data_IF_831480879840
#
_entry.id   IF_831480879840
#
_cell.length_a   1.000
_cell.length_b   1.000
_cell.length_c   1.000
_cell.angle_alpha   90.00
_cell.angle_beta   90.00
_cell.angle_gamma   90.00
#
_symmetry.space_group_name_H-M   'P 1'
#
loop_
_entity.id
_entity.type
_entity.pdbx_description
1 polymer ?
#
# COMPACT_ATOMS: atom_id res chain seq x y z
N UNK A 1 82.93 -27.05 -17.46
CA UNK A 1 82.02 -25.94 -16.13
C UNK A 1 81.76 -24.55 -15.95
N UNK A 2 82.74 -23.42 -16.70
CA UNK A 2 82.43 -22.20 -16.75
C UNK A 2 81.20 -21.75 -17.51
N UNK A 3 81.04 -22.49 -18.51
CA UNK A 3 80.25 -22.32 -19.44
C UNK A 3 78.66 -22.86 -19.24
N UNK A 4 79.03 -24.15 -18.71
CA UNK A 4 77.20 -24.54 -18.18
C UNK A 4 76.60 -23.66 -17.02
N UNK A 5 77.58 -22.90 -16.21
CA UNK A 5 77.00 -22.50 -15.34
C UNK A 5 76.49 -20.41 -15.35
N UNK A 6 77.17 -20.71 -17.04
CA UNK A 6 76.50 -19.09 -17.45
C UNK A 6 75.33 -19.56 -18.24
N UNK A 7 75.33 -20.74 -18.23
CA UNK A 7 74.02 -20.89 -19.19
C UNK A 7 72.43 -21.64 -17.81
N UNK A 8 73.19 -21.77 -16.83
CA UNK A 8 71.76 -22.40 -15.86
C UNK A 8 71.57 -20.99 -15.47
N UNK A 9 72.48 -19.91 -15.26
CA UNK A 9 72.30 -18.52 -14.73
C UNK A 9 71.23 -17.79 -15.30
N UNK A 10 71.27 -17.81 -16.92
CA UNK A 10 70.36 -17.46 -17.51
C UNK A 10 68.98 -18.13 -17.84
N UNK A 11 68.87 -19.38 -17.42
CA UNK A 11 67.56 -19.71 -17.53
C UNK A 11 66.81 -19.27 -16.06
N UNK A 12 67.77 -19.54 -15.18
CA UNK A 12 67.01 -19.38 -13.78
C UNK A 12 66.68 -17.54 -13.53
N UNK A 13 67.50 -16.50 -13.85
CA UNK A 13 66.72 -15.51 -14.59
C UNK A 13 65.49 -15.11 -15.52
N UNK A 14 65.52 -15.96 -16.65
CA UNK A 14 64.32 -16.37 -17.07
C UNK A 14 63.13 -16.72 -16.00
N UNK A 15 63.29 -17.70 -15.13
CA UNK A 15 62.17 -18.63 -14.77
C UNK A 15 61.67 -17.38 -13.31
N UNK A 16 62.15 -16.44 -13.00
CA UNK A 16 62.24 -15.49 -11.52
C UNK A 16 61.32 -14.88 -12.54
N UNK A 17 61.54 -14.01 -13.63
CA UNK A 17 61.19 -12.74 -14.13
C UNK A 17 59.88 -12.96 -14.63
N UNK A 18 59.57 -14.67 -15.32
CA UNK A 18 57.70 -15.39 -15.84
C UNK A 18 57.52 -15.24 -14.13
N UNK A 19 58.31 -15.97 -13.18
CA UNK A 19 57.15 -16.02 -11.90
C UNK A 19 56.63 -14.87 -11.59
N UNK A 20 57.51 -13.67 -11.37
CA UNK A 20 57.27 -12.41 -11.26
C UNK A 20 56.59 -11.69 -12.06
N UNK A 21 55.97 -12.38 -13.59
CA UNK A 21 55.52 -10.97 -14.00
C UNK A 21 53.71 -12.03 -13.81
N UNK A 22 53.56 -13.51 -13.51
CA UNK A 22 52.53 -14.26 -13.02
C UNK A 22 51.81 -13.72 -12.20
N UNK A 23 52.81 -13.70 -11.02
CA UNK A 23 52.34 -13.22 -9.82
C UNK A 23 51.89 -11.53 -9.63
N UNK A 24 52.20 -10.73 -10.50
CA UNK A 24 51.89 -9.54 -10.87
C UNK A 24 50.58 -9.24 -11.58
N UNK A 25 50.09 -10.57 -12.34
CA UNK A 25 48.82 -10.46 -13.01
C UNK A 25 47.92 -11.13 -11.84
N UNK A 26 48.30 -12.24 -11.48
CA UNK A 26 47.70 -13.10 -10.62
C UNK A 26 47.12 -11.52 -9.81
N UNK A 27 47.79 -11.10 -8.96
CA UNK A 27 46.92 -10.00 -8.11
C UNK A 27 46.43 -9.31 -8.82
N UNK A 28 46.57 -8.59 -9.66
CA UNK A 28 45.44 -7.58 -10.63
C UNK A 28 44.28 -8.41 -10.62
N UNK A 29 44.33 -9.89 -11.09
CA UNK A 29 43.07 -10.82 -11.17
C UNK A 29 42.26 -10.93 -10.37
N UNK A 30 43.09 -11.07 -8.99
CA UNK A 30 42.53 -11.57 -8.19
C UNK A 30 41.55 -10.34 -7.31
N UNK A 31 42.34 -9.05 -7.02
CA UNK A 31 41.63 -7.92 -7.20
C UNK A 31 40.54 -7.25 -7.97
N UNK A 32 40.14 -7.76 -9.32
CA UNK A 32 39.44 -7.34 -9.73
C UNK A 32 38.29 -8.61 -9.98
N UNK A 33 38.72 -9.79 -9.66
CA UNK A 33 37.30 -10.79 -9.13
C UNK A 33 36.32 -10.07 -8.08
N UNK A 34 37.54 -9.83 -6.68
CA UNK A 34 37.12 -9.30 -5.06
C UNK A 34 35.85 -7.96 -5.49
N UNK A 35 36.65 -7.17 -6.36
CA UNK A 35 35.58 -6.49 -6.63
C UNK A 35 33.99 -6.35 -7.07
N UNK A 36 34.37 -7.43 -7.94
CA UNK A 36 33.49 -8.11 -9.01
C UNK A 36 32.55 -8.96 -8.20
N UNK A 37 32.95 -9.54 -7.51
CA UNK A 37 31.95 -10.87 -6.33
C UNK A 37 31.37 -9.69 -5.60
N UNK A 38 32.21 -8.60 -4.87
CA UNK A 38 31.32 -8.01 -3.81
C UNK A 38 29.80 -6.62 -4.47
N UNK A 39 30.76 -6.39 -5.71
CA UNK A 39 29.50 -5.94 -6.71
C UNK A 39 28.72 -6.50 -6.92
N UNK A 40 28.75 -7.48 -7.27
CA UNK A 40 27.55 -9.20 -7.45
C UNK A 40 26.74 -9.57 -5.75
N UNK A 41 27.30 -9.41 -4.79
CA UNK A 41 26.75 -9.95 -3.43
C UNK A 41 25.98 -8.82 -3.37
N UNK A 42 26.20 -7.55 -3.39
CA UNK A 42 25.85 -6.61 -3.32
C UNK A 42 24.59 -6.20 -4.19
N UNK A 43 24.59 -6.64 -5.56
CA UNK A 43 23.23 -6.75 -6.22
C UNK A 43 22.30 -7.46 -5.99
N UNK A 44 22.70 -8.90 -5.76
CA UNK A 44 21.97 -9.81 -5.06
C UNK A 44 21.03 -9.69 -4.19
N UNK A 45 21.37 -8.82 -2.82
CA UNK A 45 20.83 -8.56 -1.40
C UNK A 45 20.08 -7.28 -2.13
N UNK A 46 19.99 -6.67 -2.86
CA UNK A 46 18.83 -5.67 -3.13
C UNK A 46 17.93 -6.01 -3.78
N UNK A 47 18.09 -7.03 -4.98
CA UNK A 47 17.50 -7.77 -5.67
C UNK A 47 16.22 -8.66 -4.50
N UNK A 48 17.40 -9.42 -3.63
CA UNK A 48 16.11 -10.74 -2.46
C UNK A 48 15.42 -9.18 -2.22
N UNK A 49 15.54 -8.27 -1.70
CA UNK A 49 14.92 -7.20 -0.66
C UNK A 49 13.72 -7.12 -1.67
N UNK A 50 14.21 -6.48 -3.01
CA UNK A 50 13.31 -5.70 -3.50
C UNK A 50 12.16 -6.84 -4.02
N UNK A 51 12.41 -8.12 -4.61
CA UNK A 51 11.58 -9.06 -4.44
C UNK A 51 10.68 -9.44 -2.93
N UNK A 52 11.05 -9.41 -2.26
CA UNK A 52 10.84 -9.68 -0.88
C UNK A 52 9.46 -8.46 -0.63
N UNK A 53 10.27 -7.00 -0.88
CA UNK A 53 8.96 -5.99 -0.67
C UNK A 53 7.90 -6.10 -1.70
N UNK A 54 8.27 -6.08 -3.02
CA UNK A 54 6.99 -6.75 -3.58
C UNK A 54 6.23 -7.77 -3.25
N UNK A 55 6.64 -8.49 -2.96
CA UNK A 55 5.70 -9.70 -2.43
C UNK A 55 4.96 -9.18 -1.49
N UNK A 56 5.63 -8.55 -0.10
CA UNK A 56 4.85 -8.19 1.24
C UNK A 56 3.72 -6.75 0.41
N UNK A 57 4.08 -6.41 -0.31
CA UNK A 57 3.02 -4.95 -0.73
C UNK A 57 1.88 -5.88 -1.50
N UNK A 58 2.13 -6.93 -2.22
CA UNK A 58 1.31 -8.14 -3.16
C UNK A 58 0.24 -8.35 -2.15
N UNK A 59 0.67 -9.05 -1.16
CA UNK A 59 0.29 -9.40 0.22
C UNK A 59 -0.92 -8.63 0.68
N UNK A 60 0.12 -7.37 1.31
CA UNK A 60 -0.92 -6.35 2.26
C UNK A 60 -2.14 -6.53 1.18
N UNK A 61 -2.11 -5.80 -0.11
CA UNK A 61 -3.19 -5.19 -1.01
C UNK A 61 -4.17 -6.19 -1.42
N UNK A 62 -3.55 -7.64 -1.48
CA UNK A 62 -4.40 -8.51 -1.32
C UNK A 62 -5.58 -8.70 -0.26
N UNK A 63 -5.32 -8.41 0.85
CA UNK A 63 -5.79 -8.92 1.87
C UNK A 63 -6.65 -7.47 2.24
N UNK A 64 -6.44 -6.22 1.68
CA UNK A 64 -6.92 -5.34 1.85
C UNK A 64 -8.14 -5.08 1.19
N UNK A 65 -7.92 -5.83 -0.11
CA UNK A 65 -9.11 -6.07 -1.03
C UNK A 65 -10.09 -6.79 -0.53
N UNK A 66 -9.42 -7.94 -0.19
CA UNK A 66 -10.31 -9.15 0.65
C UNK A 66 -11.30 -8.49 1.85
N UNK A 67 -10.53 -7.74 2.93
CA UNK A 67 -11.01 -7.21 3.91
C UNK A 67 -12.49 -6.08 3.38
N UNK A 68 -12.37 -5.60 2.41
CA UNK A 68 -13.36 -4.67 1.53
C UNK A 68 -14.23 -5.58 1.27
N UNK A 69 -13.80 -6.00 0.34
CA UNK A 69 -15.05 -6.92 0.38
C UNK A 69 -15.44 -7.55 1.25
N UNK A 70 -15.47 -8.09 2.46
CA UNK A 70 -16.06 -8.73 3.16
C UNK A 70 -17.00 -7.22 4.06
N UNK A 71 -16.35 -6.16 4.07
CA UNK A 71 -16.58 -4.92 5.16
C UNK A 71 -18.48 -5.03 3.57
N UNK A 72 -17.85 -4.83 2.64
CA UNK A 72 -19.27 -4.55 1.61
C UNK A 72 -20.54 -5.74 1.44
N UNK A 73 -20.05 -6.70 2.02
CA UNK A 73 -20.61 -7.87 2.24
C UNK A 73 -22.02 -7.64 3.45
N UNK A 74 -20.69 -7.32 4.34
CA UNK A 74 -21.75 -7.31 5.53
C UNK A 74 -22.49 -5.95 5.78
N UNK A 75 -22.29 -4.98 4.81
CA UNK A 75 -23.11 -3.55 4.70
C UNK A 75 -24.41 -4.00 4.05
N UNK A 76 -23.99 -4.84 2.95
CA UNK A 76 -25.35 -5.21 2.37
C UNK A 76 -26.27 -6.19 2.63
N UNK A 77 -25.47 -6.88 3.61
CA UNK A 77 -26.46 -7.95 5.06
C UNK A 77 -27.51 -7.20 6.11
N UNK A 78 -26.85 -6.34 6.90
CA UNK A 78 -27.06 -5.12 7.90
C UNK A 78 -28.16 -4.44 7.18
N UNK A 79 -28.09 -3.78 5.81
CA UNK A 79 -29.14 -3.03 5.36
C UNK A 79 -30.62 -3.86 4.69
N UNK A 80 -30.01 -5.19 4.24
CA UNK A 80 -31.22 -6.31 4.05
C UNK A 80 -31.81 -6.62 5.33
N UNK A 81 -31.16 -6.76 6.30
CA UNK A 81 -31.79 -7.15 8.07
C UNK A 81 -32.90 -5.97 8.17
N UNK A 82 -32.10 -4.64 8.08
CA UNK A 82 -33.01 -3.51 8.10
C UNK A 82 -33.88 -3.17 7.33
N UNK A 83 -34.24 -2.98 6.26
CA UNK A 83 -34.93 -2.88 5.39
C UNK A 83 -35.82 -4.48 5.89
N UNK A 84 -35.95 -5.36 5.87
CA UNK A 84 -36.77 -6.51 6.10
C UNK A 84 -37.43 -6.57 7.65
N UNK A 85 -36.56 -5.98 8.50
CA UNK A 85 -36.76 -5.97 10.31
C UNK A 85 -37.71 -4.31 9.92
N UNK A 86 -37.72 -3.46 9.20
CA UNK A 86 -38.39 -2.27 9.14
C UNK A 86 -39.74 -2.46 8.18
N UNK A 87 -39.35 -3.25 7.30
CA UNK A 87 -40.60 -3.48 6.74
C UNK A 87 -41.83 -4.69 6.88
N UNK A 88 -41.01 -5.70 7.78
CA UNK A 88 -42.17 -6.58 9.16
C UNK A 88 -43.04 -6.03 10.27
N UNK A 89 -41.64 -4.91 11.03
CA UNK A 89 -42.06 -4.42 12.08
C UNK A 89 -43.62 -3.70 11.51
N UNK A 90 -44.37 -3.82 12.77
CA UNK A 90 -45.90 -3.37 13.14
C UNK A 90 -45.72 -1.93 13.11
N UNK A 91 -45.21 -1.25 12.83
CA UNK A 91 -44.49 0.11 12.68
C UNK A 91 -44.68 1.02 11.81
N UNK A 92 -43.81 -0.24 10.70
CA UNK A 92 -44.10 0.11 9.28
C UNK A 92 -45.63 0.39 8.19
N UNK A 93 -46.32 -0.71 8.87
CA UNK A 93 -47.41 -0.86 8.51
C UNK A 93 -48.88 -0.20 8.26
N UNK A 94 -48.73 0.66 9.84
CA UNK A 94 -49.30 1.33 10.58
C UNK A 94 -50.19 2.63 9.23
N UNK A 95 -51.43 2.54 8.19
CA UNK A 95 -51.69 3.24 7.68
C UNK A 95 -51.85 4.57 8.14
N UNK A 96 -51.25 5.57 7.63
CA UNK A 96 -51.08 7.00 8.16
C UNK A 96 -52.86 7.09 8.36
N UNK A 97 -53.52 7.62 9.32
CA UNK A 97 -54.83 8.00 9.43
C UNK A 97 -55.05 9.03 8.11
N UNK A 98 -56.14 8.96 7.60
CA UNK A 98 -56.70 10.21 6.12
C UNK A 98 -56.14 11.40 6.54
N UNK A 99 -56.51 11.81 7.36
CA UNK A 99 -57.18 12.91 8.50
C UNK A 99 -56.00 13.34 9.40
N UNK A 100 -55.16 12.68 9.57
CA UNK A 100 -53.79 12.67 10.25
C UNK A 100 -52.84 13.79 9.62
N UNK A 101 -52.53 13.57 8.50
CA UNK A 101 -51.98 14.68 7.51
C UNK A 101 -52.72 16.11 7.29
N UNK A 102 -53.89 15.99 7.27
CA UNK A 102 -54.75 17.02 7.05
C UNK A 102 -54.59 17.97 8.48
N UNK A 103 -55.27 17.56 9.78
CA UNK A 103 -54.95 18.07 11.09
C UNK A 103 -53.15 17.82 11.32
N UNK A 104 -52.37 17.71 10.75
CA UNK A 104 -51.42 18.07 11.15
C UNK A 104 -50.67 19.53 10.21
N UNK A 105 -51.40 19.38 8.88
CA UNK A 105 -51.28 21.02 7.66
C UNK A 105 -51.60 21.90 8.08
N UNK A 106 -53.36 21.67 9.13
CA UNK A 106 -54.14 22.75 9.98
C UNK A 106 -53.75 23.15 10.81
N UNK A 107 -52.30 22.26 11.78
CA UNK A 107 -52.06 22.90 13.07
C UNK A 107 -50.96 23.42 12.78
N UNK A 108 -50.25 23.21 11.44
CA UNK A 108 -48.67 23.83 11.08
C UNK A 108 -48.76 25.19 10.54
N UNK A 109 -50.35 25.19 9.68
CA UNK A 109 -50.90 26.26 9.40
C UNK A 109 -51.35 27.76 10.11
N UNK A 110 -51.84 26.86 11.27
CA UNK A 110 -52.26 27.69 12.81
C UNK A 110 -51.28 28.09 13.71
N UNK A 111 -50.09 27.55 13.28
CA UNK A 111 -48.83 27.81 13.97
C UNK A 111 -48.06 28.88 13.10
N UNK A 112 -48.13 28.93 11.84
CA UNK A 112 -47.55 29.79 10.93
C UNK A 112 -48.50 31.06 11.06
N UNK A 113 -49.27 31.12 11.48
CA UNK A 113 -50.49 31.85 11.47
C UNK A 113 -50.49 33.17 12.67
N UNK A 114 -50.18 32.50 13.62
CA UNK A 114 -50.08 32.76 15.16
C UNK A 114 -48.57 33.58 15.20
N UNK A 115 -47.62 32.65 14.58
CA UNK A 115 -46.27 33.36 14.49
C UNK A 115 -46.09 34.72 13.36
N UNK A 116 -47.08 34.88 12.23
CA UNK A 116 -46.97 35.82 11.65
C UNK A 116 -47.87 37.03 12.42
N UNK A 117 -48.22 36.95 13.32
CA UNK A 117 -49.41 37.50 13.82
C UNK A 117 -49.01 38.52 14.98
N UNK A 118 -47.53 39.38 15.12
CA UNK A 118 -47.27 40.34 15.83
C UNK A 118 -46.13 41.45 14.89
N UNK A 119 -46.55 42.09 14.06
CA UNK A 119 -46.12 43.56 13.51
C UNK A 119 -46.81 44.71 13.29
N UNK A 120 -48.39 44.34 13.78
CA UNK A 120 -49.01 45.75 14.01
C UNK A 120 -48.65 46.25 14.95
N UNK A 121 -46.77 47.00 14.69
CA UNK A 121 -46.68 48.15 15.63
C UNK A 121 -47.48 49.19 14.97
N UNK A 122 -48.53 49.91 15.85
CA UNK A 122 -49.49 50.85 15.65
C UNK A 122 -48.62 52.13 14.88
N UNK A 123 -49.39 53.31 14.50
CA UNK A 123 -49.17 54.46 13.97
C UNK A 123 -48.54 55.00 15.53
N UNK A 124 -47.25 56.03 15.66
CA UNK A 124 -48.00 57.18 16.32
C UNK A 124 -46.48 58.20 16.07
N UNK A 125 -46.36 59.02 14.74
CA UNK A 125 -45.67 59.72 14.56
C UNK A 125 -45.24 60.22 13.72
#
# INVERSE_FOLDING_TARGET
MRTMTKALAGICGILTVGLLMLLYLYGGLKDNYDLLSEKHARLSVINDITIAAVAVNHRVSLDNIDAKQAEGTEHVKVKTVIKTVFKGSECASVSVPANAVSELQKYAAGIRARAGGSDTGSTDR
#
